data_IF_094454951911
#
_entry.id   IF_094454951911
#
_cell.length_a   1.000
_cell.length_b   1.000
_cell.length_c   1.000
_cell.angle_alpha   90.00
_cell.angle_beta   90.00
_cell.angle_gamma   90.00
#
_symmetry.space_group_name_H-M   'P 1'
#
loop_
_entity.id
_entity.type
_entity.pdbx_description
1 polymer ?
#
# COMPACT_ATOMS: atom_id res chain seq x y z
N UNK A 1 16.36 -14.52 -21.89
CA UNK A 1 16.65 -15.33 -20.77
C UNK A 1 17.71 -14.99 -19.61
N UNK A 2 17.25 -14.44 -18.58
CA UNK A 2 18.37 -13.84 -17.55
C UNK A 2 19.13 -15.24 -17.59
N UNK A 3 20.73 -15.32 -17.81
CA UNK A 3 21.58 -15.93 -17.45
C UNK A 3 21.32 -16.95 -16.14
N UNK A 4 21.34 -18.70 -16.71
CA UNK A 4 20.76 -19.39 -15.27
C UNK A 4 19.34 -19.81 -14.59
N UNK A 5 18.64 -18.77 -15.24
CA UNK A 5 17.00 -18.82 -14.39
C UNK A 5 16.28 -19.24 -14.68
N UNK A 6 16.24 -19.68 -15.96
CA UNK A 6 15.42 -19.95 -16.66
C UNK A 6 14.10 -19.15 -16.91
N UNK A 7 14.30 -17.11 -16.68
CA UNK A 7 13.53 -16.51 -16.66
C UNK A 7 13.52 -15.72 -17.65
N UNK A 8 12.41 -15.23 -18.50
CA UNK A 8 12.76 -14.19 -19.33
C UNK A 8 12.60 -12.42 -18.81
N UNK A 9 12.60 -11.39 -19.39
CA UNK A 9 13.03 -9.74 -18.63
C UNK A 9 11.46 -9.71 -18.91
N UNK A 10 10.27 -10.10 -19.53
CA UNK A 10 8.83 -10.72 -19.67
C UNK A 10 8.89 -10.72 -17.84
N UNK A 11 9.06 -11.90 -17.78
CA UNK A 11 8.51 -12.85 -16.54
C UNK A 11 8.85 -11.67 -15.40
N UNK A 12 10.29 -11.38 -15.11
CA UNK A 12 10.90 -10.51 -14.32
C UNK A 12 10.19 -9.45 -14.10
N UNK A 13 9.87 -8.45 -15.35
CA UNK A 13 8.63 -7.21 -15.22
C UNK A 13 7.43 -7.92 -14.67
N UNK A 14 6.65 -9.01 -15.44
CA UNK A 14 5.62 -9.22 -14.91
C UNK A 14 5.21 -9.72 -13.11
N UNK A 15 6.44 -10.51 -12.50
CA UNK A 15 6.44 -10.18 -11.05
C UNK A 15 7.06 -9.33 -10.25
N UNK A 16 7.54 -8.41 -10.81
CA UNK A 16 7.99 -6.92 -9.88
C UNK A 16 6.80 -6.45 -9.89
N UNK A 17 6.13 -6.01 -11.27
CA UNK A 17 4.22 -5.41 -11.70
C UNK A 17 3.46 -6.25 -10.40
N UNK A 18 3.39 -7.18 -10.45
CA UNK A 18 2.59 -7.93 -9.47
C UNK A 18 3.29 -7.72 -7.89
N UNK A 19 3.95 -7.75 -7.29
CA UNK A 19 4.77 -7.17 -6.51
C UNK A 19 4.22 -5.84 -5.95
N UNK A 20 4.62 -4.71 -6.89
CA UNK A 20 4.40 -3.46 -6.23
C UNK A 20 2.58 -3.18 -6.43
N UNK A 21 2.06 -3.81 -7.16
CA UNK A 21 0.23 -3.93 -6.95
C UNK A 21 0.04 -3.94 -6.02
N UNK A 22 0.70 -5.17 -5.53
CA UNK A 22 -0.12 -5.43 -3.96
C UNK A 22 0.85 -4.35 -2.71
N UNK A 23 1.63 -4.14 -3.06
CA UNK A 23 2.28 -3.07 -1.95
C UNK A 23 1.91 -1.59 -2.09
N UNK A 24 1.00 -1.37 -3.59
CA UNK A 24 0.43 0.33 -3.38
C UNK A 24 -0.79 -0.10 -2.83
N UNK A 25 -1.71 -1.34 -3.16
CA UNK A 25 -2.83 -1.46 -2.48
C UNK A 25 -3.34 -1.62 -0.96
N UNK A 26 -1.76 -2.00 -0.45
CA UNK A 26 -1.35 -2.11 1.39
C UNK A 26 -1.38 -0.63 1.42
N UNK A 27 -0.31 0.34 0.58
CA UNK A 27 0.01 1.36 0.98
C UNK A 27 -1.19 2.30 1.11
N UNK A 28 -2.19 2.44 -0.02
CA UNK A 28 -3.88 2.66 -0.16
C UNK A 28 -4.02 2.25 1.33
N UNK A 29 -4.88 1.24 1.83
CA UNK A 29 -5.33 0.78 2.61
C UNK A 29 -4.98 1.42 3.81
N UNK A 30 -3.43 1.09 4.54
CA UNK A 30 -3.18 1.57 5.57
C UNK A 30 -3.10 3.60 5.29
N UNK A 31 -3.44 4.43 4.58
CA UNK A 31 -3.03 5.58 4.00
C UNK A 31 -4.74 5.85 4.55
N UNK A 32 -5.48 5.36 4.49
CA UNK A 32 -7.24 5.29 4.29
C UNK A 32 -7.75 5.24 5.52
N UNK A 33 -6.96 3.87 6.49
CA UNK A 33 -7.21 3.57 8.29
C UNK A 33 -6.66 4.92 9.16
N UNK A 34 -5.33 5.35 8.44
CA UNK A 34 -4.33 6.49 8.80
C UNK A 34 -5.72 7.66 8.79
N UNK A 35 -5.94 8.06 7.62
CA UNK A 35 -7.02 9.56 7.75
C UNK A 35 -8.50 9.13 8.52
N UNK A 36 -9.01 7.55 8.53
CA UNK A 36 -9.83 7.98 9.21
C UNK A 36 -9.81 7.71 10.84
N UNK A 37 -8.69 7.28 11.36
CA UNK A 37 -8.06 7.43 12.82
C UNK A 37 -7.94 8.88 13.46
N UNK A 38 -7.39 9.96 12.17
CA UNK A 38 -7.17 11.18 12.59
C UNK A 38 -8.40 12.30 12.73
N UNK A 39 -9.54 11.48 11.67
CA UNK A 39 -10.76 12.58 11.62
C UNK A 39 -11.50 11.84 13.24
N UNK A 40 -11.42 10.70 13.69
CA UNK A 40 -11.97 10.13 14.41
C UNK A 40 -11.33 10.64 16.06
N UNK A 41 -10.04 10.91 16.07
CA UNK A 41 -8.96 11.75 17.15
C UNK A 41 -9.42 13.76 17.28
N UNK A 42 -9.88 13.80 15.41
CA UNK A 42 -10.39 15.62 15.81
C UNK A 42 -11.76 15.14 16.48
N UNK A 43 -12.41 14.15 15.63
CA UNK A 43 -14.12 14.31 16.42
C UNK A 43 -13.91 14.11 17.96
N UNK A 44 -13.31 13.02 18.59
CA UNK A 44 -12.57 13.14 20.39
C UNK A 44 -12.25 14.33 20.75
N UNK A 45 -11.47 14.76 19.98
CA UNK A 45 -10.82 16.59 20.48
C UNK A 45 -12.21 17.39 20.81
N UNK A 46 -12.91 17.65 20.03
CA UNK A 46 -14.30 17.87 19.77
C UNK A 46 -15.21 17.80 20.95
N UNK A 47 -15.83 16.88 21.36
CA UNK A 47 -16.23 16.50 21.99
C UNK A 47 -15.62 16.56 23.58
N UNK A 48 -14.44 16.64 23.49
CA UNK A 48 -14.01 17.04 25.36
C UNK A 48 -13.34 18.29 25.45
N UNK A 49 -13.79 19.33 24.63
CA UNK A 49 -13.41 20.67 24.91
C UNK A 49 -14.87 21.28 25.17
N UNK A 50 -16.08 20.88 25.40
CA UNK A 50 -17.83 21.51 26.33
C UNK A 50 -17.60 20.87 27.45
#
# INVERSE_FOLDING_TARGET
>A
MLSGTGWTAVTVRGAAQRGCSDLATAALADGFAAAARGLSEVAQSRDGAA
#
